data_IF_359945283103
#
_entry.id   IF_359945283103
#
_cell.length_a   1.000
_cell.length_b   1.000
_cell.length_c   1.000
_cell.angle_alpha   90.00
_cell.angle_beta   90.00
_cell.angle_gamma   90.00
#
_symmetry.space_group_name_H-M   'P 1'
#
loop_
_entity.id
_entity.type
_entity.pdbx_description
1 polymer ?
#
# COMPACT_ATOMS: atom_id res chain seq x y z
N UNK A 1 -18.85 9.54 5.44
CA UNK A 1 -17.43 10.03 6.12
C UNK A 1 -18.06 10.37 7.48
N UNK A 2 -17.37 9.47 8.63
CA UNK A 2 -18.14 9.76 9.77
C UNK A 2 -17.45 11.06 10.69
N UNK A 3 -16.19 10.66 10.28
CA UNK A 3 -15.20 11.49 11.03
C UNK A 3 -13.59 11.37 9.93
N UNK A 4 -12.77 12.56 10.17
CA UNK A 4 -11.55 12.19 9.89
C UNK A 4 -10.64 13.46 10.74
N UNK A 5 -9.59 12.30 11.32
CA UNK A 5 -9.21 12.43 12.19
C UNK A 5 -7.42 11.91 11.83
N UNK A 6 -6.67 13.21 12.22
CA UNK A 6 -4.74 13.22 11.36
C UNK A 6 -4.04 12.20 12.40
N UNK A 7 -3.80 11.38 12.09
CA UNK A 7 -2.49 10.93 13.21
C UNK A 7 -1.33 10.49 12.51
N UNK A 8 -0.36 9.59 13.16
CA UNK A 8 0.86 9.31 12.79
C UNK A 8 0.94 7.73 13.44
N UNK A 9 0.75 6.61 12.15
CA UNK A 9 1.02 5.37 12.99
C UNK A 9 2.37 4.77 14.14
N UNK A 10 3.40 5.80 13.66
CA UNK A 10 4.34 5.46 14.35
C UNK A 10 4.18 6.43 15.72
N UNK A 11 3.16 7.03 16.34
CA UNK A 11 2.83 7.39 17.31
C UNK A 11 1.56 6.41 17.69
N UNK A 12 1.78 5.51 18.61
CA UNK A 12 0.97 4.29 19.58
C UNK A 12 -0.13 5.50 19.91
N UNK A 13 -0.21 6.74 20.35
CA UNK A 13 -1.15 7.37 21.48
C UNK A 13 -2.41 7.66 20.37
N UNK A 14 -1.84 8.39 19.31
CA UNK A 14 -2.57 8.97 18.36
C UNK A 14 -4.12 7.71 17.58
N UNK A 15 -3.12 6.39 17.86
CA UNK A 15 -4.52 5.22 17.05
C UNK A 15 -5.32 4.96 18.63
N UNK A 16 -4.84 4.88 19.79
CA UNK A 16 -5.35 4.76 20.92
C UNK A 16 -6.12 5.23 20.70
N UNK A 17 -6.15 6.81 21.09
CA UNK A 17 -7.46 7.73 21.21
C UNK A 17 -8.25 8.08 20.17
N UNK A 18 -7.54 7.68 18.90
CA UNK A 18 -9.19 7.27 17.72
C UNK A 18 -9.86 6.09 18.06
N UNK A 19 -8.96 4.94 18.49
CA UNK A 19 -10.36 3.76 18.57
C UNK A 19 -10.83 3.82 20.06
N UNK A 20 -9.97 4.53 20.82
CA UNK A 20 -11.48 5.15 22.21
C UNK A 20 -12.46 6.14 21.60
N UNK A 21 -11.91 6.88 20.94
CA UNK A 21 -13.00 8.02 20.63
C UNK A 21 -14.31 6.92 19.51
N UNK A 22 -14.03 6.27 19.18
CA UNK A 22 -14.93 5.65 17.98
C UNK A 22 -14.95 4.13 18.34
N UNK A 23 -16.05 3.76 19.50
CA UNK A 23 -16.12 2.37 20.10
C UNK A 23 -16.92 1.12 18.75
N UNK A 24 -17.64 2.12 18.29
CA UNK A 24 -18.13 1.07 16.63
C UNK A 24 -17.05 0.56 15.85
N UNK A 25 -15.74 1.30 15.29
CA UNK A 25 -15.03 0.43 14.63
C UNK A 25 -15.22 -1.16 14.72
N UNK A 26 -15.22 -1.72 14.13
CA UNK A 26 -15.44 -3.05 13.84
C UNK A 26 -14.39 -4.02 12.71
N UNK A 27 -13.74 -3.31 12.23
CA UNK A 27 -12.72 -3.42 10.93
C UNK A 27 -11.94 -2.44 10.72
N UNK A 28 -10.59 -2.57 10.38
CA UNK A 28 -9.59 -1.86 9.82
C UNK A 28 -9.53 -2.11 8.19
N UNK A 29 -8.98 -0.92 7.61
CA UNK A 29 -8.58 -1.26 5.91
C UNK A 29 -7.43 -0.44 6.12
N UNK A 30 -6.38 -1.26 5.85
CA UNK A 30 -4.90 -0.30 6.34
C UNK A 30 -4.33 -0.52 4.86
N UNK A 31 -4.22 1.00 4.51
CA UNK A 31 -3.47 1.40 3.48
C UNK A 31 -2.25 1.69 3.47
N UNK A 32 -1.90 2.71 4.83
CA UNK A 32 -1.13 3.73 4.75
C UNK A 32 0.37 2.93 5.00
N UNK A 33 1.56 3.20 3.99
CA UNK A 33 2.81 3.28 3.90
C UNK A 33 3.41 3.80 3.12
N UNK A 34 4.87 3.95 2.93
CA UNK A 34 5.64 4.58 1.81
C UNK A 34 5.55 2.94 0.83
N UNK A 35 5.12 3.26 -0.37
CA UNK A 35 4.81 2.57 -1.62
C UNK A 35 6.06 2.99 -2.74
N UNK A 36 7.17 3.89 -2.66
CA UNK A 36 8.29 3.57 -3.97
C UNK A 36 9.30 2.54 -3.41
N UNK A 37 9.09 1.95 -4.48
CA UNK A 37 10.99 1.05 -4.68
C UNK A 37 11.43 1.53 -4.78
N UNK A 38 11.98 2.33 -5.46
CA UNK A 38 13.44 3.06 -5.96
C UNK A 38 13.93 3.69 -4.60
N UNK A 39 12.82 3.96 -3.64
CA UNK A 39 12.89 4.97 -2.65
C UNK A 39 13.68 4.13 -1.31
N UNK A 40 12.66 2.57 -1.05
CA UNK A 40 13.15 1.84 -0.57
C UNK A 40 14.17 1.36 -0.79
N UNK A 41 14.93 0.98 -1.47
CA UNK A 41 16.42 0.53 -1.90
C UNK A 41 17.57 1.90 -0.91
N UNK A 42 17.00 2.71 -1.32
CA UNK A 42 18.11 3.85 -0.65
C UNK A 42 17.92 4.59 0.33
N UNK A 43 16.64 4.11 0.95
CA UNK A 43 16.84 4.13 2.35
C UNK A 43 15.69 3.62 3.07
N UNK A 44 16.04 2.37 3.15
CA UNK A 44 15.11 0.95 3.80
C UNK A 44 14.89 1.25 5.40
N UNK A 45 15.73 1.80 6.05
CA UNK A 45 15.21 1.91 7.45
C UNK A 45 13.84 3.14 7.66
N UNK A 46 13.96 4.10 6.74
CA UNK A 46 12.41 4.41 6.27
C UNK A 46 11.01 3.89 6.23
N UNK A 47 11.70 2.80 5.31
CA UNK A 47 10.53 1.72 4.89
C UNK A 47 10.26 0.86 6.04
N UNK A 48 10.94 0.13 6.69
CA UNK A 48 10.79 -0.94 7.68
C UNK A 48 10.22 -0.08 9.24
N UNK A 49 10.67 1.60 9.47
CA UNK A 49 9.96 2.02 10.55
C UNK A 49 8.75 2.14 10.53
N UNK A 50 8.50 3.14 9.29
CA UNK A 50 7.09 3.33 8.81
C UNK A 50 6.07 2.34 8.86
N UNK A 51 6.32 1.08 7.56
CA UNK A 51 5.64 0.08 7.31
C UNK A 51 5.36 -1.12 8.65
N UNK A 52 6.51 -1.39 8.98
CA UNK A 52 6.33 -2.19 10.23
C UNK A 52 6.34 -2.39 11.39
N UNK A 53 6.78 -1.23 12.14
CA UNK A 53 6.28 -0.24 13.31
C UNK A 53 5.63 -0.01 13.34
N UNK A 54 4.75 1.43 12.25
CA UNK A 54 3.58 1.40 12.01
C UNK A 54 2.68 0.55 12.08
N UNK A 55 2.80 -0.60 12.25
CA UNK A 55 1.57 -1.56 11.56
C UNK A 55 1.60 -2.70 13.14
N UNK A 56 2.90 -2.51 13.65
CA UNK A 56 2.43 -3.29 15.21
C UNK A 56 1.94 -2.47 16.08
N UNK A 57 2.32 -1.01 15.88
CA UNK A 57 1.61 -0.28 16.72
C UNK A 57 0.22 -0.01 16.49
N UNK A 58 -0.72 -0.52 15.21
CA UNK A 58 -2.24 -0.39 15.07
C UNK A 58 -2.15 -2.07 15.15
N UNK A 59 -1.75 -2.80 15.06
CA UNK A 59 -2.38 -4.27 15.62
C UNK A 59 -2.48 -4.65 17.01
N UNK A 60 -1.41 -3.84 17.81
CA UNK A 60 -1.36 -3.75 19.19
C UNK A 60 -2.65 -3.40 19.32
N UNK A 61 -2.92 -1.91 18.92
CA UNK A 61 -4.01 -0.67 19.40
C UNK A 61 -5.79 -1.98 19.15
N UNK A 62 -5.59 -2.69 17.67
CA UNK A 62 -6.82 -3.66 17.61
C UNK A 62 -7.33 -4.68 18.60
N UNK A 63 -5.58 -4.77 19.12
CA UNK A 63 -5.87 -6.41 19.95
C UNK A 63 -6.30 -5.44 21.46
N UNK A 64 -5.84 -4.20 21.58
CA UNK A 64 -6.17 -4.05 22.84
C UNK A 64 -7.31 -2.96 22.88
N UNK A 65 -8.76 -2.58 21.83
CA UNK A 65 -9.65 -2.55 21.57
C UNK A 65 -10.71 -3.79 21.09
N UNK A 66 -10.35 -4.89 21.20
CA UNK A 66 -11.36 -5.71 20.65
C UNK A 66 -11.32 -6.17 19.35
N UNK A 67 -10.90 -5.25 18.28
CA UNK A 67 -11.14 -5.26 16.55
C UNK A 67 -9.99 -6.58 16.27
N UNK A 68 -11.18 -7.48 15.61
CA UNK A 68 -9.90 -8.73 14.93
C UNK A 68 -10.27 -9.14 13.90
N UNK A 69 -10.76 -7.84 12.87
CA UNK A 69 -11.04 -8.00 11.60
C UNK A 69 -9.52 -6.71 10.92
N UNK A 70 -8.80 -6.99 10.04
CA UNK A 70 -8.11 -6.34 9.01
C UNK A 70 -8.00 -6.68 7.27
N UNK A 71 -8.11 -5.64 6.57
CA UNK A 71 -8.00 -6.06 5.58
C UNK A 71 -6.72 -5.10 5.31
N UNK A 72 -5.91 -5.52 5.08
CA UNK A 72 -4.22 -5.29 4.57
C UNK A 72 -3.87 -5.06 2.78
N UNK A 73 -3.72 -3.51 2.35
CA UNK A 73 -2.62 -3.57 1.42
C UNK A 73 -1.42 -3.88 1.15
N UNK A 74 -1.17 -5.27 1.08
CA UNK A 74 0.22 -5.53 0.49
C UNK A 74 0.47 -5.15 -1.31
N UNK A 75 1.54 -6.08 -1.65
CA UNK A 75 2.44 -5.97 -2.92
C UNK A 75 2.06 -7.25 -3.60
N UNK A 76 2.56 -7.39 -5.06
CA UNK A 76 2.99 -8.36 -5.76
C UNK A 76 4.40 -8.68 -5.47
N UNK A 77 4.86 -7.34 -5.00
CA UNK A 77 6.41 -7.22 -4.70
C UNK A 77 6.60 -8.01 -3.78
N UNK A 78 5.73 -8.83 -3.30
CA UNK A 78 6.50 -10.01 -1.89
C UNK A 78 6.61 -10.79 -2.84
N UNK A 79 6.82 -11.06 -4.00
CA UNK A 79 6.76 -12.52 -4.90
C UNK A 79 8.20 -12.49 -5.54
N UNK A 80 8.16 -11.02 -5.87
CA UNK A 80 9.85 -11.27 -6.08
C UNK A 80 9.99 -11.81 -7.97
N UNK A 81 10.87 -12.42 -8.50
CA UNK A 81 11.08 -12.65 -9.45
C UNK A 81 10.49 -13.77 -9.89
N UNK A 82 9.60 -13.38 -10.98
CA UNK A 82 8.48 -14.91 -11.13
C UNK A 82 9.49 -15.99 -11.29
N UNK A 83 8.88 -17.36 -10.73
CA UNK A 83 9.27 -18.27 -11.04
C UNK A 83 8.37 -19.29 -12.21
N UNK A 84 7.13 -18.64 -11.92
CA UNK A 84 6.12 -19.01 -12.96
C UNK A 84 4.80 -17.55 -12.87
N UNK A 85 4.50 -18.12 -14.18
CA UNK A 85 3.05 -17.18 -14.91
C UNK A 85 2.08 -18.16 -15.29
N UNK A 86 0.33 -17.76 -15.15
CA UNK A 86 0.28 -16.61 -14.39
C UNK A 86 0.75 -16.74 -12.82
N UNK A 87 0.98 -15.70 -12.35
CA UNK A 87 1.17 -15.66 -10.59
C UNK A 87 -0.15 -15.57 -9.96
N UNK A 88 0.01 -17.14 -8.87
CA UNK A 88 -1.12 -17.58 -8.16
C UNK A 88 -0.60 -17.19 -6.84
N UNK A 89 -1.64 -17.39 -5.74
CA UNK A 89 -1.58 -17.37 -4.22
C UNK A 89 -0.60 -18.07 -3.58
N UNK A 90 -0.02 -19.49 -4.53
CA UNK A 90 0.99 -20.57 -3.96
C UNK A 90 2.50 -19.64 -4.54
N UNK A 91 2.54 -19.00 -5.41
CA UNK A 91 4.10 -18.39 -5.90
C UNK A 91 4.34 -18.54 -4.65
N UNK A 92 5.74 -18.57 -4.65
CA UNK A 92 6.75 -18.18 -3.57
C UNK A 92 6.95 -16.81 -3.37
N UNK A 93 6.87 -16.30 -2.06
CA UNK A 93 7.53 -14.74 -1.82
C UNK A 93 8.92 -14.85 -1.58
N UNK A 94 9.66 -14.06 -3.05
CA UNK A 94 11.17 -13.77 -2.35
C UNK A 94 11.43 -12.20 -2.88
N UNK A 95 10.92 -11.10 -1.93
CA UNK A 95 10.73 -9.74 -2.15
C UNK A 95 12.49 -9.27 -2.57
N UNK A 96 13.00 -8.91 -3.80
CA UNK A 96 13.95 -8.28 -4.23
C UNK A 96 14.44 -6.77 -3.83
N UNK A 97 13.60 -5.92 -3.01
CA UNK A 97 13.78 -4.80 -2.65
C UNK A 97 13.28 -4.82 -1.17
N UNK A 98 13.17 -3.65 -0.15
CA UNK A 98 13.38 -3.23 0.67
C UNK A 98 11.71 -3.41 1.06
N UNK A 99 11.03 -2.22 -0.02
CA UNK A 99 9.21 -1.71 0.31
C UNK A 99 8.84 -3.66 0.12
N UNK A 100 8.88 -4.19 -0.91
CA UNK A 100 8.57 -6.06 -0.95
C UNK A 100 8.57 -6.70 0.59
N UNK A 101 9.68 -6.78 0.84
CA UNK A 101 10.21 -7.52 1.96
C UNK A 101 9.43 -6.62 3.38
N UNK A 102 9.45 -5.31 3.29
CA UNK A 102 8.82 -4.41 4.49
C UNK A 102 7.28 -5.64 4.39
N UNK A 103 6.47 -5.16 3.20
CA UNK A 103 5.33 -5.86 3.23
C UNK A 103 4.97 -7.56 3.67
N UNK A 104 5.78 -8.26 2.87
CA UNK A 104 5.81 -9.82 3.69
C UNK A 104 6.33 -10.11 5.15
N UNK A 105 6.93 -9.18 5.91
CA UNK A 105 7.17 -9.30 7.14
C UNK A 105 6.22 -8.25 8.04
N UNK A 106 5.19 -8.05 7.60
CA UNK A 106 3.60 -7.55 7.83
C UNK A 106 2.80 -8.70 7.65
N UNK A 107 2.80 -9.52 6.82
CA UNK A 107 1.59 -10.69 6.17
C UNK A 107 2.33 -11.80 7.17
N UNK A 108 3.40 -11.55 7.81
CA UNK A 108 4.09 -12.68 9.02
C UNK A 108 3.31 -12.59 10.03
N UNK A 109 3.83 -11.07 10.39
CA UNK A 109 3.29 -10.39 11.50
C UNK A 109 1.77 -10.59 11.80
N UNK A 110 0.80 -10.27 11.00
CA UNK A 110 -0.47 -11.08 10.75
C UNK A 110 -0.57 -12.55 11.35
N UNK A 111 0.03 -13.41 10.52
CA UNK A 111 0.04 -14.62 10.95
C UNK A 111 -0.38 -15.05 12.55
N UNK A 112 0.68 -14.48 13.11
CA UNK A 112 1.40 -14.54 14.65
C UNK A 112 0.26 -13.99 15.19
N UNK A 113 -0.12 -12.71 14.75
CA UNK A 113 -1.89 -12.09 15.70
C UNK A 113 -2.72 -12.54 15.39
N UNK A 114 -3.00 -13.13 14.30
CA UNK A 114 -4.11 -14.62 14.40
C UNK A 114 -3.98 -15.31 15.16
N UNK A 115 -2.97 -16.07 15.16
CA UNK A 115 -2.61 -16.95 16.45
C UNK A 115 -2.69 -16.70 17.66
N UNK A 116 -2.12 -15.83 18.11
CA UNK A 116 -2.11 -15.12 19.46
C UNK A 116 -3.41 -14.30 20.08
N UNK A 117 -3.78 -13.13 19.18
CA UNK A 117 -4.82 -12.83 19.67
C UNK A 117 -5.97 -12.90 17.96
N UNK A 118 -6.52 -13.86 17.48
CA UNK A 118 -7.57 -13.68 16.76
C UNK A 118 -7.77 -13.20 15.43
N UNK A 119 -6.83 -11.88 15.62
CA UNK A 119 -7.01 -11.38 14.21
C UNK A 119 -7.33 -11.75 13.09
N UNK A 120 -8.25 -11.70 12.29
CA UNK A 120 -8.41 -12.26 11.18
C UNK A 120 -7.88 -11.17 10.10
N UNK A 121 -7.27 -11.43 8.90
CA UNK A 121 -6.58 -10.81 7.77
C UNK A 121 -6.78 -10.90 6.70
N UNK A 122 -7.14 -10.04 5.38
CA UNK A 122 -6.95 -10.08 4.32
C UNK A 122 -6.14 -9.54 3.59
N UNK A 123 -5.24 -10.03 2.83
CA UNK A 123 -4.17 -9.88 2.21
C UNK A 123 -4.21 -9.24 0.85
N UNK A 124 -4.26 -7.91 0.32
CA UNK A 124 -4.39 -7.84 -1.21
C UNK A 124 -2.91 -7.48 -1.63
N UNK A 125 -2.46 -8.42 -2.46
CA UNK A 125 -1.41 -8.30 -2.69
C UNK A 125 -1.53 -7.73 -4.66
N UNK A 126 -1.53 -6.33 -4.33
CA UNK A 126 -2.03 -5.56 -5.84
C UNK A 126 -0.88 -5.38 -6.67
N UNK A 127 -0.78 -5.54 -8.23
CA UNK A 127 -0.38 -5.54 -9.17
C UNK A 127 -0.04 -4.45 -9.50
N UNK A 128 -0.78 -3.80 -10.47
CA UNK A 128 -1.16 -2.40 -10.62
C UNK A 128 -2.67 -2.01 -10.85
N UNK A 129 -3.22 -1.36 -9.69
CA UNK A 129 -4.00 -1.10 -9.58
C UNK A 129 -4.55 -0.01 -10.38
N UNK A 130 -5.77 0.02 -11.44
CA UNK A 130 -5.88 0.75 -12.59
C UNK A 130 -7.61 1.43 -11.90
N UNK A 131 -7.51 2.67 -12.74
CA UNK A 131 -9.43 2.61 -13.04
C UNK A 131 -9.73 4.23 -12.00
N UNK A 132 -10.35 4.70 -12.34
CA UNK A 132 -11.34 5.84 -11.66
C UNK A 132 -12.67 5.46 -11.64
N UNK A 133 -13.29 6.75 -10.59
CA UNK A 133 -14.64 6.66 -10.40
C UNK A 133 -15.58 6.82 -11.56
N UNK A 134 -16.21 6.76 -12.22
CA UNK A 134 -17.61 6.71 -13.24
C UNK A 134 -18.15 7.97 -13.47
N UNK A 135 -18.27 8.13 -12.35
CA UNK A 135 -18.10 10.19 -12.15
C UNK A 135 -17.89 11.14 -12.33
N UNK A 136 -16.08 10.61 -12.43
CA UNK A 136 -15.09 11.23 -12.37
C UNK A 136 -14.71 12.32 -11.54
N UNK A 137 -15.07 12.25 -10.06
CA UNK A 137 -15.08 12.66 -8.70
C UNK A 137 -13.78 12.04 -8.23
N UNK A 138 -13.44 10.95 -8.30
CA UNK A 138 -12.25 10.34 -7.25
C UNK A 138 -11.35 9.50 -8.70
N UNK A 139 -10.18 10.09 -8.55
CA UNK A 139 -9.00 9.24 -9.24
C UNK A 139 -7.47 9.14 -8.52
N UNK A 140 -6.66 8.51 -8.99
CA UNK A 140 -5.34 8.72 -9.04
C UNK A 140 -4.60 10.23 -8.98
N UNK A 141 -4.19 10.55 -7.97
CA UNK A 141 -3.29 12.02 -8.24
C UNK A 141 -1.64 11.97 -7.34
N UNK A 142 -0.89 11.68 -7.98
CA UNK A 142 0.61 11.76 -7.42
C UNK A 142 1.52 13.17 -7.64
N UNK A 143 2.13 13.26 -6.95
CA UNK A 143 3.39 14.55 -7.28
C UNK A 143 4.67 14.33 -6.56
N UNK A 144 5.56 14.12 -7.36
CA UNK A 144 5.63 13.56 -8.87
C UNK A 144 4.79 12.35 -8.81
N UNK A 145 4.55 11.96 -10.27
CA UNK A 145 3.71 10.73 -10.71
C UNK A 145 4.99 10.04 -11.30
N UNK A 146 4.70 8.58 -10.56
CA UNK A 146 5.93 7.91 -10.94
C UNK A 146 5.18 6.16 -10.92
N UNK A 147 3.69 6.26 -11.25
CA UNK A 147 3.19 5.39 -11.78
C UNK A 147 2.78 5.07 -13.76
N UNK A 148 3.12 3.75 -14.14
CA UNK A 148 2.92 3.78 -15.18
C UNK A 148 1.86 4.40 -15.92
N UNK A 149 0.50 3.66 -15.53
CA UNK A 149 -0.75 3.92 -16.42
C UNK A 149 -0.71 5.74 -16.70
N UNK A 150 -1.01 6.29 -15.58
CA UNK A 150 -1.00 7.97 -15.82
C UNK A 150 0.01 8.67 -16.46
N UNK A 151 1.26 8.35 -16.39
CA UNK A 151 2.01 9.03 -17.13
C UNK A 151 1.97 7.97 -18.42
N UNK A 152 1.54 7.17 -19.00
CA UNK A 152 1.43 6.79 -20.10
C UNK A 152 0.25 7.53 -20.64
N UNK A 153 -0.90 7.55 -20.11
CA UNK A 153 -2.19 8.33 -20.49
C UNK A 153 -1.49 10.25 -20.41
N UNK A 154 -0.98 10.30 -19.75
CA UNK A 154 -0.29 11.62 -19.64
C UNK A 154 0.73 12.06 -20.89
N UNK A 155 0.79 11.09 -21.68
CA UNK A 155 2.10 10.81 -22.77
C UNK A 155 1.22 11.21 -23.84
N UNK A 156 0.00 10.61 -23.90
CA UNK A 156 -0.95 10.42 -24.67
C UNK A 156 -1.81 11.39 -25.14
N UNK A 157 -2.25 12.11 -24.22
CA UNK A 157 -3.22 13.31 -24.48
C UNK A 157 -2.06 14.33 -24.86
N UNK A 158 -0.66 14.59 -24.51
CA UNK A 158 0.05 15.42 -24.43
C UNK A 158 0.31 15.42 -26.42
N UNK A 159 0.56 14.13 -26.55
CA UNK A 159 0.95 13.94 -28.37
C UNK A 159 -0.07 14.43 -28.78
N UNK A 160 -1.50 13.98 -27.93
CA UNK A 160 -2.91 14.54 -29.16
C UNK A 160 -3.01 15.85 -29.37
N UNK A 161 -2.35 16.54 -28.57
CA UNK A 161 -2.40 17.98 -27.99
C UNK A 161 -1.18 18.83 -29.03
N UNK A 162 -0.36 18.10 -28.95
CA UNK A 162 1.12 18.67 -30.06
C UNK A 162 0.81 18.49 -31.71
N UNK A 163 0.91 20.03 -32.04
CA UNK A 163 0.43 20.10 -33.25
C UNK A 163 1.42 20.06 -34.41
N UNK A 164 2.74 20.10 -33.57
CA UNK A 164 4.09 19.76 -34.13
C UNK A 164 4.31 18.42 -34.34
N UNK A 165 5.02 17.69 -35.18
CA UNK A 165 5.37 16.61 -35.28
C UNK A 165 6.80 16.45 -34.36
N UNK A 166 7.45 17.74 -34.66
CA UNK A 166 8.83 17.68 -33.87
C UNK A 166 8.55 17.14 -32.18
N UNK A 167 7.00 18.21 -31.45
CA UNK A 167 7.19 17.85 -30.04
C UNK A 167 6.52 16.60 -29.78
N UNK A 168 6.51 16.23 -30.70
CA UNK A 168 6.01 14.46 -30.13
C UNK A 168 7.35 13.75 -29.15
N UNK A 169 7.33 13.42 -28.04
CA UNK A 169 8.21 12.56 -27.57
C UNK A 169 7.82 11.62 -27.38
N UNK A 170 9.04 10.39 -27.58
CA UNK A 170 8.33 9.81 -27.32
C UNK A 170 8.66 8.86 -25.74
N UNK A 171 7.38 7.79 -25.28
CA UNK A 171 7.30 7.66 -23.88
C UNK A 171 8.58 6.60 -23.57
N UNK A 172 9.62 6.96 -23.01
CA UNK A 172 10.70 5.48 -22.30
C UNK A 172 10.00 5.03 -21.24
N UNK A 173 10.18 3.88 -21.17
CA UNK A 173 9.99 2.76 -20.13
C UNK A 173 11.30 2.33 -19.76
N UNK A 174 11.80 2.75 -18.32
CA UNK A 174 12.92 2.55 -17.50
C UNK A 174 12.63 1.75 -16.59
#
# INVERSE_FOLDING_TARGET
>A
LKAFIKGNLLNPQDIEQTLKENPDITAVIHFAAYSQVAESVKNPGKYYRNNIVGTLNLLDAMTHHGICQIVFSSTAATYGEPQYSPIDEKHPQNPVNPYGMSKLTVEHIMDDYDKAYGIKSVRLRYFNAAGADTNTRIGEWHQPETHLIPNILKAAVQQTQATNPTEKKAFQLY
#
